data_IF_881810293049
#
_entry.id   IF_881810293049
#
_cell.length_a   1.000
_cell.length_b   1.000
_cell.length_c   1.000
_cell.angle_alpha   90.00
_cell.angle_beta   90.00
_cell.angle_gamma   90.00
#
_symmetry.space_group_name_H-M   'P 1'
#
loop_
_entity.id
_entity.type
_entity.pdbx_description
1 polymer ?
#
# COMPACT_ATOMS: atom_id res chain seq x y z
N UNK A 1 45.90 -3.93 46.12
CA UNK A 1 47.03 -4.19 45.68
C UNK A 1 46.39 -5.81 46.14
N UNK A 2 46.67 -6.83 44.86
CA UNK A 2 48.12 -7.07 43.94
C UNK A 2 47.45 -7.80 42.46
N UNK A 3 47.92 -7.45 41.82
CA UNK A 3 47.52 -8.12 40.41
C UNK A 3 48.80 -9.71 40.28
N UNK A 4 48.43 -10.85 40.08
CA UNK A 4 49.03 -11.37 39.08
C UNK A 4 48.53 -12.69 38.28
N UNK A 5 48.64 -12.18 37.01
CA UNK A 5 49.84 -12.86 35.77
C UNK A 5 49.64 -14.03 36.13
N UNK A 6 49.05 -14.28 34.38
CA UNK A 6 49.13 -15.82 33.93
C UNK A 6 50.41 -16.64 34.28
N UNK A 7 50.86 -17.87 33.71
CA UNK A 7 50.64 -18.74 32.61
C UNK A 7 49.93 -19.78 31.84
N UNK A 8 50.20 -20.14 30.36
CA UNK A 8 50.70 -20.86 29.68
C UNK A 8 51.82 -22.65 29.99
N UNK A 9 51.35 -23.24 28.94
CA UNK A 9 51.42 -23.99 27.62
C UNK A 9 50.69 -24.98 26.88
N UNK A 10 50.13 -25.02 26.18
CA UNK A 10 50.50 -25.41 24.71
C UNK A 10 50.54 -27.24 24.78
N UNK A 11 49.60 -27.71 23.90
CA UNK A 11 49.43 -28.74 22.80
C UNK A 11 48.15 -29.66 22.45
N UNK A 12 48.00 -29.32 21.59
CA UNK A 12 48.05 -30.65 20.52
C UNK A 12 46.91 -31.46 20.71
N UNK A 13 45.87 -32.14 20.25
CA UNK A 13 46.22 -32.39 18.44
C UNK A 13 44.09 -32.54 18.33
N UNK A 14 43.69 -32.46 17.47
CA UNK A 14 43.34 -32.62 16.13
C UNK A 14 42.26 -33.72 16.21
N UNK A 15 41.61 -33.64 15.13
CA UNK A 15 40.40 -34.72 14.53
C UNK A 15 39.23 -35.12 15.39
N UNK A 16 37.95 -34.84 14.61
CA UNK A 16 37.41 -35.20 13.69
C UNK A 16 36.13 -33.91 13.76
N UNK A 17 36.08 -33.43 12.12
CA UNK A 17 34.51 -32.85 11.93
C UNK A 17 33.03 -33.58 12.05
N UNK A 18 32.64 -33.79 12.47
CA UNK A 18 30.84 -33.91 11.98
C UNK A 18 30.44 -32.76 11.86
N UNK A 19 30.03 -32.51 10.28
CA UNK A 19 28.96 -31.77 10.14
C UNK A 19 27.99 -31.03 10.98
N UNK A 20 28.02 -30.04 11.71
CA UNK A 20 26.79 -29.15 11.94
C UNK A 20 26.77 -27.92 11.46
N UNK A 21 26.38 -27.73 10.08
CA UNK A 21 25.90 -26.77 9.26
C UNK A 21 24.79 -25.82 10.17
N UNK A 22 24.98 -25.41 11.53
CA UNK A 22 24.09 -24.20 11.55
C UNK A 22 23.44 -23.11 11.16
N UNK A 23 23.01 -23.53 10.27
CA UNK A 23 22.16 -22.36 9.26
C UNK A 23 21.45 -21.55 10.34
N UNK A 24 22.03 -20.51 9.64
CA UNK A 24 21.21 -19.28 10.34
C UNK A 24 19.79 -19.40 9.69
N UNK A 25 18.91 -19.41 10.44
CA UNK A 25 17.42 -19.54 10.33
C UNK A 25 16.95 -18.03 9.92
N UNK A 26 16.92 -17.86 8.62
CA UNK A 26 16.50 -16.16 8.92
C UNK A 26 14.96 -16.18 8.66
N UNK A 27 14.34 -15.18 9.65
CA UNK A 27 13.25 -14.90 9.92
C UNK A 27 12.29 -15.10 8.76
N UNK A 28 11.66 -16.04 8.35
CA UNK A 28 10.45 -16.48 7.16
C UNK A 28 10.21 -15.70 6.95
N UNK A 29 10.10 -14.34 5.86
CA UNK A 29 9.54 -13.76 5.07
C UNK A 29 7.92 -14.41 5.12
N UNK A 30 7.04 -13.86 6.03
CA UNK A 30 5.83 -14.19 5.74
C UNK A 30 5.35 -13.13 4.56
N UNK A 31 5.01 -13.76 3.19
CA UNK A 31 4.40 -13.75 2.14
C UNK A 31 2.99 -12.99 2.42
N UNK A 32 2.82 -12.07 2.74
CA UNK A 32 1.18 -11.28 2.63
C UNK A 32 0.85 -11.00 1.68
N UNK A 33 -0.01 -11.99 1.54
CA UNK A 33 -0.47 -13.32 0.07
C UNK A 33 -1.69 -11.96 0.23
N UNK A 34 -1.89 -10.83 -0.85
CA UNK A 34 -2.43 -10.22 -0.65
C UNK A 34 -3.01 -8.65 -0.82
N UNK A 35 -1.69 -8.00 -1.32
CA UNK A 35 -1.57 -6.63 -2.17
C UNK A 35 -1.67 -6.98 -3.69
N UNK A 36 -3.13 -6.76 -3.99
CA UNK A 36 -3.11 -6.62 -5.28
C UNK A 36 -2.31 -5.43 -5.80
N UNK A 37 -1.44 -5.75 -6.72
CA UNK A 37 -0.19 -4.41 -7.28
C UNK A 37 -1.25 -3.12 -7.39
N UNK A 38 -1.33 -2.25 -6.99
CA UNK A 38 -1.50 -1.24 -7.65
C UNK A 38 -1.80 -1.21 -9.11
N UNK A 39 -2.62 -1.48 -9.80
CA UNK A 39 -2.45 -1.29 -11.40
C UNK A 39 -1.76 -0.29 -11.95
N UNK A 40 -0.44 -0.80 -12.27
CA UNK A 40 0.69 0.51 -12.94
C UNK A 40 0.34 0.36 -14.13
N UNK A 41 -0.99 1.32 -14.08
CA UNK A 41 -1.92 2.22 -15.49
C UNK A 41 -0.26 3.01 -15.93
N UNK A 42 -0.42 2.50 -16.85
CA UNK A 42 0.97 2.89 -17.90
C UNK A 42 0.54 4.94 -18.31
N UNK A 43 -0.39 5.45 -17.21
CA UNK A 43 -0.87 6.91 -17.38
C UNK A 43 0.17 7.57 -17.29
N UNK A 44 0.38 8.57 -18.03
CA UNK A 44 1.31 9.55 -17.22
C UNK A 44 1.05 9.67 -15.58
N UNK A 45 2.25 10.53 -15.02
CA UNK A 45 1.82 10.54 -14.21
C UNK A 45 2.48 12.68 -13.88
N UNK A 46 1.20 13.18 -13.43
CA UNK A 46 1.21 14.24 -13.20
C UNK A 46 1.53 14.87 -11.86
N UNK A 47 1.79 14.36 -10.71
CA UNK A 47 2.18 14.62 -9.61
C UNK A 47 2.82 13.66 -8.79
N UNK A 48 3.36 13.73 -7.87
CA UNK A 48 3.96 12.63 -6.90
C UNK A 48 3.59 13.10 -5.42
N UNK A 49 3.34 12.31 -4.63
CA UNK A 49 2.99 12.82 -3.01
C UNK A 49 3.09 11.76 -2.48
N UNK A 50 4.28 12.29 -1.44
CA UNK A 50 5.14 10.93 -0.23
C UNK A 50 5.49 9.71 -1.44
N UNK A 51 6.54 9.48 -2.53
CA UNK A 51 6.47 9.00 -3.03
C UNK A 51 5.03 7.50 -4.19
N UNK A 52 4.19 8.12 -3.85
CA UNK A 52 3.06 7.81 -4.47
C UNK A 52 2.47 8.19 -6.10
N UNK A 53 2.29 8.31 -7.08
CA UNK A 53 1.83 8.94 -8.01
C UNK A 53 0.67 9.23 -7.93
N UNK A 54 0.57 10.38 -8.49
CA UNK A 54 -0.99 10.28 -8.95
C UNK A 54 -1.11 10.53 -10.81
N UNK A 55 -1.96 9.99 -11.30
CA UNK A 55 -1.39 9.51 -12.90
C UNK A 55 -2.62 10.96 -13.57
N UNK A 56 -2.45 10.52 -14.60
CA UNK A 56 -3.97 10.86 -15.47
C UNK A 56 -4.63 10.37 -15.54
N UNK A 57 -5.01 9.38 -15.51
CA UNK A 57 -6.45 8.25 -15.75
C UNK A 57 -6.66 8.49 -14.30
N UNK A 58 -6.53 8.72 -12.91
CA UNK A 58 -7.06 9.38 -11.55
C UNK A 58 -7.27 10.47 -11.71
N UNK A 59 -7.04 11.54 -12.83
CA UNK A 59 -7.27 13.08 -13.10
C UNK A 59 -8.58 12.88 -13.43
N UNK A 60 -8.15 11.66 -15.10
CA UNK A 60 -9.77 11.87 -15.44
C UNK A 60 -11.20 11.19 -15.17
N UNK A 61 -10.35 10.23 -13.91
CA UNK A 61 -11.76 9.38 -12.84
C UNK A 61 -12.26 10.44 -12.16
N UNK A 62 -11.83 11.20 -11.46
CA UNK A 62 -11.89 12.13 -10.32
C UNK A 62 -13.26 12.98 -11.15
N UNK A 63 -12.19 13.86 -11.95
CA UNK A 63 -13.43 14.61 -12.96
C UNK A 63 -14.55 13.99 -13.58
N UNK A 64 -14.79 12.53 -13.22
CA UNK A 64 -15.88 12.05 -13.87
C UNK A 64 -16.39 11.83 -12.67
N UNK A 65 -16.19 11.28 -11.84
CA UNK A 65 -17.00 11.57 -10.50
C UNK A 65 -17.24 12.88 -9.91
N UNK A 66 -16.91 13.70 -10.64
CA UNK A 66 -17.62 15.24 -10.33
C UNK A 66 -17.96 15.86 -11.52
N UNK A 67 -18.50 14.91 -12.14
CA UNK A 67 -19.81 14.70 -13.33
C UNK A 67 -18.98 16.25 -14.30
N UNK A 68 -17.59 16.78 -14.27
CA UNK A 68 -17.31 17.64 -14.85
C UNK A 68 -17.16 17.40 -16.47
N UNK A 69 -17.33 18.32 -17.18
CA UNK A 69 -17.00 17.89 -18.89
C UNK A 69 -16.02 18.40 -18.73
N UNK A 70 -15.77 17.68 -20.25
CA UNK A 70 -13.94 17.95 -20.62
C UNK A 70 -13.54 19.14 -20.58
N UNK A 71 -14.19 20.55 -21.05
CA UNK A 71 -13.89 21.60 -21.31
C UNK A 71 -13.62 21.90 -19.35
N UNK A 72 -14.13 21.64 -18.86
CA UNK A 72 -14.54 22.36 -17.35
C UNK A 72 -13.47 21.37 -16.63
N UNK A 73 -13.03 20.18 -16.73
CA UNK A 73 -11.86 19.48 -16.28
C UNK A 73 -10.37 20.21 -16.95
N UNK A 74 -10.55 20.69 -17.74
CA UNK A 74 -8.88 21.20 -18.53
C UNK A 74 -8.53 22.63 -17.85
N UNK A 75 -9.84 23.71 -17.79
CA UNK A 75 -10.03 24.66 -16.82
C UNK A 75 -9.12 24.90 -15.63
N UNK A 76 -9.93 23.24 -15.31
CA UNK A 76 -9.64 23.59 -13.72
C UNK A 76 -8.73 22.71 -13.17
N UNK A 77 -8.09 22.02 -14.16
CA UNK A 77 -6.90 21.07 -14.00
C UNK A 77 -6.22 21.15 -12.82
N UNK A 78 -5.48 22.05 -12.74
CA UNK A 78 -4.71 22.38 -11.90
C UNK A 78 -5.54 22.39 -10.08
N UNK A 79 -6.56 23.00 -10.31
CA UNK A 79 -7.63 22.87 -9.21
C UNK A 79 -7.86 21.13 -8.97
N UNK A 80 -7.77 20.48 -9.94
CA UNK A 80 -7.98 18.99 -9.61
C UNK A 80 -7.23 18.07 -9.08
N UNK A 81 -6.11 18.85 -9.63
CA UNK A 81 -4.76 18.14 -9.33
C UNK A 81 -4.82 18.51 -7.77
N UNK A 82 -4.11 19.49 -7.25
CA UNK A 82 -3.88 20.19 -5.89
C UNK A 82 -5.44 19.39 -4.91
N UNK A 83 -6.68 19.45 -5.29
CA UNK A 83 -7.64 18.24 -4.74
C UNK A 83 -7.29 17.22 -4.61
N UNK A 84 -6.13 16.67 -5.29
CA UNK A 84 -5.56 15.09 -5.57
C UNK A 84 -4.67 14.49 -4.26
N UNK A 85 -4.12 15.72 -4.55
CA UNK A 85 -2.67 16.29 -3.70
C UNK A 85 -3.50 15.74 -2.38
N UNK A 86 -4.31 16.79 -1.92
CA UNK A 86 -4.69 17.12 -0.87
C UNK A 86 -5.68 15.29 0.12
N UNK A 87 -6.15 15.16 -1.05
CA UNK A 87 -7.21 13.40 -0.55
C UNK A 87 -5.83 12.35 -0.26
N UNK A 88 -4.67 12.83 -1.54
CA UNK A 88 -3.68 11.60 -1.17
C UNK A 88 -2.53 11.62 -0.07
N UNK A 89 -2.65 13.29 1.17
CA UNK A 89 -1.70 13.12 1.82
C UNK A 89 -3.19 12.77 2.94
N UNK A 90 -3.92 13.29 3.19
CA UNK A 90 -5.18 12.64 3.96
C UNK A 90 -5.27 11.17 4.13
N UNK A 91 -5.43 10.67 2.95
CA UNK A 91 -5.45 9.05 2.81
C UNK A 91 -3.81 8.54 3.28
N UNK A 92 -2.54 8.68 3.26
CA UNK A 92 -1.45 8.54 4.20
C UNK A 92 -1.40 9.01 5.61
N UNK A 93 -1.98 10.02 5.80
CA UNK A 93 -2.33 10.74 6.90
C UNK A 93 -3.33 9.66 8.19
N UNK A 94 -4.46 9.17 7.56
CA UNK A 94 -5.23 8.21 8.11
C UNK A 94 -4.50 6.49 8.19
N UNK A 95 -3.88 6.21 7.36
CA UNK A 95 -3.09 4.98 7.12
C UNK A 95 -2.02 5.14 7.92
N UNK A 96 -1.48 6.23 8.37
CA UNK A 96 -0.14 5.97 9.63
C UNK A 96 -0.75 6.13 10.64
N UNK A 97 -2.22 6.48 11.25
CA UNK A 97 -2.89 6.37 12.32
C UNK A 97 -4.03 5.29 12.37
N UNK A 98 -3.45 4.63 11.33
CA UNK A 98 -4.07 3.18 11.15
C UNK A 98 -5.69 2.83 11.46
N UNK A 99 -6.10 4.15 11.29
CA UNK A 99 -7.95 4.19 11.07
C UNK A 99 -8.11 3.36 9.50
N UNK A 100 -8.84 2.36 10.13
CA UNK A 100 -9.46 1.61 9.11
C UNK A 100 -10.86 1.83 9.04
N UNK A 101 -10.92 1.41 7.95
CA UNK A 101 -12.90 2.00 7.73
C UNK A 101 -13.44 0.30 8.24
N UNK A 102 -14.42 0.68 9.12
CA UNK A 102 -15.54 -0.68 9.53
C UNK A 102 -15.89 -0.98 8.14
N UNK A 103 -15.56 -2.61 8.19
CA UNK A 103 -15.92 -3.19 7.05
C UNK A 103 -17.12 -4.01 7.25
N UNK A 104 -17.69 -4.01 8.31
CA UNK A 104 -19.47 -4.03 8.35
C UNK A 104 -19.80 -2.58 8.54
N UNK A 105 -19.72 -1.81 8.62
CA UNK A 105 -20.27 -0.57 7.41
C UNK A 105 -20.24 -0.62 6.29
N UNK A 106 -19.03 -0.30 5.74
CA UNK A 106 -18.71 -0.65 4.20
C UNK A 106 -20.20 -1.55 3.31
N UNK A 107 -19.75 -3.20 4.12
CA UNK A 107 -20.60 -4.24 3.47
C UNK A 107 -22.12 -3.20 3.56
N UNK A 108 -22.46 -2.77 4.28
CA UNK A 108 -24.31 -2.14 4.76
C UNK A 108 -24.31 -1.26 3.68
N UNK A 109 -23.64 -0.80 3.77
CA UNK A 109 -23.42 0.61 2.76
C UNK A 109 -23.53 -0.07 0.87
N UNK A 110 -22.31 -0.68 0.76
CA UNK A 110 -22.72 -1.94 -0.33
C UNK A 110 -24.07 -2.58 -0.88
N UNK A 111 -24.83 -3.28 -0.14
CA UNK A 111 -25.88 -3.94 0.35
C UNK A 111 -26.80 -2.99 -0.17
N UNK A 112 -27.06 -1.56 0.37
CA UNK A 112 -28.02 -1.10 0.26
C UNK A 112 -27.98 -0.29 -0.85
N UNK A 113 -26.75 0.00 -1.65
CA UNK A 113 -26.63 0.56 -3.07
C UNK A 113 -26.76 -0.50 -4.11
N UNK A 114 -26.15 -1.86 -3.85
CA UNK A 114 -27.42 -2.57 -5.00
C UNK A 114 -28.60 -2.93 -4.85
N UNK A 115 -29.40 -3.08 -3.51
CA UNK A 115 -30.65 -3.00 -3.45
C UNK A 115 -31.57 -1.40 -4.26
N UNK A 116 -31.12 -0.09 -4.21
CA UNK A 116 -31.18 0.78 -4.98
C UNK A 116 -31.31 0.41 -6.46
N UNK A 117 -29.98 0.04 -7.29
CA UNK A 117 -29.91 -0.20 -8.48
C UNK A 117 -30.33 -1.36 -8.90
N UNK A 118 -30.68 -2.11 -8.25
CA UNK A 118 -31.89 -3.03 -8.39
C UNK A 118 -33.39 -2.52 -8.64
N UNK A 119 -33.63 -1.88 -7.93
CA UNK A 119 -34.97 -1.20 -7.88
C UNK A 119 -34.83 0.12 -8.99
N UNK A 120 -34.14 0.21 -10.09
CA UNK A 120 -33.55 1.20 -10.91
C UNK A 120 -33.75 0.31 -12.17
N UNK A 121 -33.80 -0.60 -11.97
CA UNK A 121 -33.40 -1.51 -13.30
C UNK A 121 -31.65 -1.80 -13.32
N UNK A 122 -31.08 -1.39 -13.05
CA UNK A 122 -29.41 -1.27 -12.94
C UNK A 122 -28.82 -2.06 -12.35
N UNK A 123 -28.06 -2.99 -13.08
CA UNK A 123 -27.18 -4.33 -12.46
C UNK A 123 -26.00 -3.69 -11.73
N UNK A 124 -25.85 -3.50 -10.91
CA UNK A 124 -24.66 -3.51 -10.14
C UNK A 124 -23.29 -3.68 -10.89
N UNK A 125 -23.43 -5.46 -11.12
CA UNK A 125 -22.60 -6.04 -11.35
C UNK A 125 -21.75 -5.98 -12.80
N UNK A 126 -22.80 -4.97 -13.59
CA UNK A 126 -22.33 -4.57 -15.05
C UNK A 126 -21.64 -3.02 -14.99
N UNK A 127 -21.69 -2.43 -13.90
CA UNK A 127 -20.96 -1.00 -13.55
C UNK A 127 -19.70 -0.84 -12.91
N UNK A 128 -19.20 -1.85 -12.86
CA UNK A 128 -17.37 -2.28 -12.21
C UNK A 128 -16.48 -2.74 -12.94
#
# INVERSE_FOLDING_TARGET
MKKRISPVWLAGTLVIAVGFSLGAEQPKNTKLKGSKPAATSDSPVVARVNGQPITEAELDFFAKTLKLTAGDATLKREQLIERLIDRQLLRAFLAQKKVAADAQRFDLFLTQLKTRLKERGEDFDKLL
#
